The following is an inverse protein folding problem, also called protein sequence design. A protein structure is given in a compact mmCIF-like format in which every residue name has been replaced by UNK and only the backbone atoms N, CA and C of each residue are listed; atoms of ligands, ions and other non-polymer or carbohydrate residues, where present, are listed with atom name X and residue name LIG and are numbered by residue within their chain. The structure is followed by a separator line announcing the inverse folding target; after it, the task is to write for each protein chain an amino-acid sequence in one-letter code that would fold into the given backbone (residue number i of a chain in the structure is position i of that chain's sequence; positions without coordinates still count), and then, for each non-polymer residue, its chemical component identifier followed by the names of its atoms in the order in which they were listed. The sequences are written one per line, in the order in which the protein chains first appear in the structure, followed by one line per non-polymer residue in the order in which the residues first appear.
data_IF_923786509362
#
_entry.id   IF_923786509362
#
_cell.length_a   1.000
_cell.length_b   1.000
_cell.length_c   1.000
_cell.angle_alpha   90.00
_cell.angle_beta   90.00
_cell.angle_gamma   90.00
#
_symmetry.space_group_name_H-M   'P 1'
#
loop_
_entity.id
_entity.type
_entity.pdbx_description
1 polymer ?
#
# COMPACT_ATOMS: atom_id res chain seq x y z
N UNK A 1 -8.07 8.58 5.51
CA UNK A 1 -8.03 8.07 6.49
C UNK A 1 -9.08 6.97 7.51
N UNK A 2 -9.51 8.07 7.94
CA UNK A 2 -10.48 7.70 8.99
C UNK A 2 -11.78 7.02 8.33
N UNK A 3 -12.32 6.30 7.26
CA UNK A 3 -13.24 5.81 6.80
C UNK A 3 -13.47 3.99 6.97
N UNK A 4 -12.01 3.34 7.72
CA UNK A 4 -11.93 1.63 7.74
C UNK A 4 -12.21 1.49 9.41
N UNK A 5 -12.09 2.57 10.46
CA UNK A 5 -12.10 1.91 11.59
C UNK A 5 -10.92 1.23 12.28
N UNK A 6 -9.71 1.68 11.68
CA UNK A 6 -8.44 0.94 11.74
C UNK A 6 -7.38 1.64 12.36
N UNK A 7 -6.50 0.87 13.38
CA UNK A 7 -5.60 1.98 14.26
C UNK A 7 -4.67 2.51 13.15
N UNK A 8 -3.93 3.61 13.23
CA UNK A 8 -2.75 3.99 12.84
C UNK A 8 -1.48 3.24 12.09
N UNK A 9 -0.77 2.20 13.70
CA UNK A 9 -0.09 1.09 13.47
C UNK A 9 -0.51 0.18 12.51
N UNK A 10 -2.25 -0.67 12.68
CA UNK A 10 -2.64 -1.11 11.99
C UNK A 10 -2.27 -0.93 10.84
N UNK A 11 -2.29 0.43 9.70
CA UNK A 11 -2.40 1.00 8.07
C UNK A 11 -1.04 1.12 8.10
N UNK A 12 0.13 1.23 8.94
CA UNK A 12 1.27 0.75 8.67
C UNK A 12 2.11 -0.48 8.64
N UNK A 13 1.08 -1.58 9.15
CA UNK A 13 1.67 -2.87 8.54
C UNK A 13 1.61 -3.13 7.63
N UNK A 14 0.22 -2.81 7.08
CA UNK A 14 -0.46 -3.12 6.15
C UNK A 14 -0.19 -2.69 4.91
N UNK A 15 0.78 -1.36 4.47
CA UNK A 15 1.28 -0.63 4.06
C UNK A 15 3.07 -1.18 3.77
N UNK A 16 3.56 -1.93 4.48
CA UNK A 16 4.52 -2.29 4.84
C UNK A 16 4.51 -3.65 4.12
N UNK A 17 3.35 -4.30 4.42
CA UNK A 17 3.42 -5.49 3.77
C UNK A 17 3.14 -5.29 2.47
N UNK A 18 2.17 -4.45 1.72
CA UNK A 18 2.14 -4.08 0.37
C UNK A 18 3.57 -3.59 -0.18
N UNK A 19 4.06 -2.76 -0.41
CA UNK A 19 5.59 -2.82 -0.50
C UNK A 19 6.55 -3.84 -0.52
N UNK A 20 6.38 -4.55 0.39
CA UNK A 20 7.41 -6.08 0.22
C UNK A 20 6.90 -6.73 -1.02
N UNK A 21 5.45 -7.15 -0.60
CA UNK A 21 5.01 -7.55 -2.10
C UNK A 21 5.03 -7.20 -3.34
N UNK A 22 5.07 -6.15 -3.76
CA UNK A 22 5.20 -5.13 -4.70
C UNK A 22 6.86 -4.70 -5.30
N UNK A 23 7.64 -5.57 -4.00
CA UNK A 23 8.85 -5.28 -4.41
C UNK A 23 9.15 -3.71 -4.58
N UNK A 24 8.26 -2.77 -3.54
CA UNK A 24 8.95 -1.39 -4.15
C UNK A 24 9.53 -0.88 -2.46
N UNK A 25 9.89 0.49 -2.52
CA UNK A 25 10.89 1.38 -1.43
C UNK A 25 9.67 2.49 -0.94
N UNK A 26 8.24 2.85 -1.43
CA UNK A 26 7.65 3.49 -0.98
C UNK A 26 6.38 3.06 -1.41
N UNK A 27 5.54 4.94 -1.06
CA UNK A 27 3.92 5.09 -1.49
C UNK A 27 3.75 5.43 -2.67
N UNK A 28 4.61 5.84 -3.36
CA UNK A 28 4.95 6.63 -4.76
C UNK A 28 5.00 5.42 -5.66
N UNK A 29 5.79 4.55 -5.59
CA UNK A 29 6.01 3.45 -6.55
C UNK A 29 5.48 2.58 -6.21
N UNK A 30 4.64 2.14 -4.87
CA UNK A 30 3.64 0.95 -4.79
C UNK A 30 2.54 1.49 -5.90
N UNK A 31 2.31 2.55 -6.01
CA UNK A 31 1.23 3.13 -6.79
C UNK A 31 1.34 3.31 -7.88
N UNK A 32 2.85 3.20 -8.32
CA UNK A 32 2.79 3.00 -9.81
C UNK A 32 2.90 1.56 -10.06
N UNK A 33 3.41 0.69 -9.16
CA UNK A 33 3.52 -0.77 -9.97
C UNK A 33 2.21 -0.93 -9.55
N UNK A 34 1.28 -0.97 -8.62
CA UNK A 34 0.10 -1.47 -8.42
C UNK A 34 -0.86 -1.04 -9.85
N UNK A 35 -0.76 0.30 -10.71
CA UNK A 35 -1.47 0.64 -11.75
C UNK A 35 -1.01 -0.18 -12.22
N UNK A 36 0.16 -0.82 -12.89
CA UNK A 36 0.99 -1.38 -13.68
C UNK A 36 0.61 -2.81 -13.95
N UNK A 37 0.49 -3.17 -12.72
CA UNK A 37 -0.21 -4.83 -12.46
C UNK A 37 -1.60 -5.03 -12.98
N UNK A 38 -2.42 -3.33 -12.75
CA UNK A 38 -3.80 -3.83 -13.23
C UNK A 38 -4.15 -3.55 -11.79
N UNK A 39 -3.73 -3.23 -10.64
CA UNK A 39 -4.59 -4.06 -9.33
C UNK A 39 -5.24 -2.70 -8.80
N UNK A 40 -4.69 -2.01 -9.21
CA UNK A 40 -5.56 -0.44 -9.19
C UNK A 40 -6.16 -0.03 -10.29
N UNK A 41 -7.16 0.68 -10.11
CA UNK A 41 -7.98 1.67 -11.16
C UNK A 41 -6.97 3.01 -11.75
#
# INVERSE_FOLDING_TARGET
ARQLIVAPGTVKAHTASIYRKLDVANRTEAVARARQLGILP
#
